data_IF_639681247446
#
_entry.id   IF_639681247446
#
_cell.length_a   1.000
_cell.length_b   1.000
_cell.length_c   1.000
_cell.angle_alpha   90.00
_cell.angle_beta   90.00
_cell.angle_gamma   90.00
#
_symmetry.space_group_name_H-M   'P 1'
#
loop_
_entity.id
_entity.type
_entity.pdbx_description
1 polymer ?
#
# COMPACT_ATOMS: atom_id res chain seq x y z
N UNK A 1 13.88 10.67 -3.66
CA UNK A 1 14.75 11.49 -2.61
C UNK A 1 13.98 10.83 -1.27
N UNK A 2 14.24 9.80 -0.33
CA UNK A 2 13.23 10.39 0.69
C UNK A 2 13.35 11.01 2.29
N UNK A 3 12.14 11.64 2.44
CA UNK A 3 12.04 12.00 3.62
C UNK A 3 11.52 11.47 4.84
N UNK A 4 12.44 11.25 5.82
CA UNK A 4 11.69 10.19 7.48
C UNK A 4 10.70 11.45 8.19
N UNK A 5 9.57 10.86 7.87
CA UNK A 5 8.45 11.48 8.63
C UNK A 5 8.50 10.63 10.19
N UNK A 6 8.06 11.02 11.18
CA UNK A 6 8.22 10.58 12.54
C UNK A 6 6.58 10.08 12.66
N UNK A 7 6.35 8.38 13.39
CA UNK A 7 5.14 8.36 13.83
C UNK A 7 4.84 9.24 15.03
N UNK A 8 3.78 8.67 15.00
CA UNK A 8 3.29 9.53 16.13
C UNK A 8 3.37 8.67 17.91
N UNK A 9 4.42 8.05 17.75
CA UNK A 9 5.20 7.79 19.21
C UNK A 9 6.58 8.40 19.01
N UNK A 10 7.01 8.23 20.60
CA UNK A 10 8.36 8.73 20.93
C UNK A 10 9.20 8.08 19.88
N UNK A 11 10.30 9.41 18.97
CA UNK A 11 11.25 8.90 18.27
C UNK A 11 11.89 8.01 18.53
N UNK A 12 12.67 8.41 19.91
CA UNK A 12 13.85 7.85 20.32
C UNK A 12 15.16 7.43 19.52
N UNK A 13 15.49 8.44 18.63
CA UNK A 13 16.20 7.55 17.85
C UNK A 13 16.13 6.43 16.82
N UNK A 14 14.99 5.83 17.02
CA UNK A 14 14.74 4.78 16.34
C UNK A 14 14.01 4.70 14.51
N UNK A 15 15.00 4.54 13.52
CA UNK A 15 14.30 4.37 12.20
C UNK A 15 13.18 3.84 11.89
N UNK A 16 12.69 2.77 13.30
CA UNK A 16 11.37 2.14 12.96
C UNK A 16 10.37 2.64 13.58
N UNK A 17 10.41 4.35 14.02
CA UNK A 17 9.82 4.86 14.71
C UNK A 17 9.14 5.57 13.57
N UNK A 18 9.75 5.80 11.87
CA UNK A 18 9.95 6.87 10.97
C UNK A 18 8.93 6.05 10.21
N UNK A 19 8.43 7.03 9.32
CA UNK A 19 7.89 6.79 8.14
C UNK A 19 8.94 7.21 6.55
N UNK A 20 9.45 6.36 5.81
CA UNK A 20 10.25 7.29 5.08
C UNK A 20 9.17 7.34 3.70
N UNK A 21 8.66 8.68 3.59
CA UNK A 21 8.37 9.36 2.46
C UNK A 21 9.26 9.54 0.97
N UNK A 22 8.62 9.26 0.19
CA UNK A 22 9.25 8.91 -1.18
C UNK A 22 8.98 10.14 -1.68
N UNK A 23 10.17 11.24 -2.00
CA UNK A 23 9.62 12.67 -2.68
C UNK A 23 9.66 12.52 -3.99
N UNK A 24 8.55 12.45 -5.15
CA UNK A 24 8.34 12.04 -6.54
C UNK A 24 8.27 13.07 -7.53
N UNK A 25 8.75 13.37 -8.40
CA UNK A 25 8.68 14.31 -9.67
C UNK A 25 7.42 14.57 -9.42
N UNK A 26 6.74 15.90 -9.87
CA UNK A 26 5.36 16.14 -10.05
C UNK A 26 4.66 15.62 -11.32
N UNK A 27 5.59 15.75 -12.50
CA UNK A 27 5.28 15.08 -13.48
C UNK A 27 5.17 13.61 -13.65
N UNK A 28 5.98 13.09 -12.94
CA UNK A 28 5.76 11.27 -12.57
C UNK A 28 4.67 11.30 -12.23
N UNK A 29 4.32 12.20 -11.00
CA UNK A 29 2.50 11.74 -10.23
C UNK A 29 2.06 12.00 -11.07
N UNK A 30 1.80 13.29 -11.93
CA UNK A 30 0.64 13.54 -12.87
C UNK A 30 0.42 12.55 -13.74
N UNK A 31 1.38 11.75 -14.53
CA UNK A 31 1.18 10.89 -15.53
C UNK A 31 0.83 9.14 -14.65
N UNK A 32 1.43 8.98 -13.74
CA UNK A 32 0.81 8.00 -12.75
C UNK A 32 -0.99 8.36 -12.20
N UNK A 33 -0.76 9.52 -12.08
CA UNK A 33 -2.03 9.45 -11.73
C UNK A 33 -3.33 9.49 -12.86
N UNK A 34 -2.98 9.85 -14.33
CA UNK A 34 -3.75 9.54 -15.01
C UNK A 34 -3.75 8.00 -14.98
N UNK A 35 -2.78 7.68 -15.46
CA UNK A 35 -3.01 5.95 -15.19
C UNK A 35 -3.72 5.83 -13.77
N UNK A 36 -3.70 5.66 -13.34
CA UNK A 36 -4.53 5.41 -11.81
C UNK A 36 -5.56 5.48 -11.79
N UNK A 37 -6.57 7.18 -12.37
CA UNK A 37 -7.76 7.12 -12.55
C UNK A 37 -8.66 6.00 -13.68
N UNK A 38 -7.59 5.61 -14.99
CA UNK A 38 -8.11 4.64 -15.82
C UNK A 38 -8.29 3.36 -15.17
N UNK A 39 -7.12 3.07 -14.87
CA UNK A 39 -7.43 1.68 -13.99
C UNK A 39 -8.15 1.47 -13.08
N UNK A 40 -8.12 2.64 -12.02
CA UNK A 40 -9.52 2.71 -11.06
C UNK A 40 -10.25 2.49 -11.84
N UNK A 41 -10.91 3.21 -12.94
CA UNK A 41 -12.73 2.62 -12.84
C UNK A 41 -12.65 1.20 -13.82
N UNK A 42 -11.52 1.03 -14.50
CA UNK A 42 -12.10 -0.26 -15.07
C UNK A 42 -12.25 -1.45 -14.22
N UNK A 43 -11.44 -1.30 -12.74
CA UNK A 43 -11.32 -2.30 -11.56
C UNK A 43 -12.86 -2.09 -10.62
N UNK A 44 -13.35 -0.83 -10.94
CA UNK A 44 -14.23 -1.01 -10.27
C UNK A 44 -15.56 -1.03 -11.13
N UNK A 45 -15.66 -1.06 -12.62
CA UNK A 45 -16.36 -1.92 -13.33
C UNK A 45 -16.53 -3.04 -13.41
N UNK A 46 -15.77 -4.19 -13.10
CA UNK A 46 -15.74 -5.57 -13.63
C UNK A 46 -15.57 -5.81 -12.33
N UNK A 47 -15.40 -5.22 -10.78
CA UNK A 47 -15.84 -5.64 -9.48
C UNK A 47 -14.70 -6.61 -9.04
N UNK A 48 -13.30 -6.47 -9.98
CA UNK A 48 -12.12 -7.03 -9.59
C UNK A 48 -11.84 -7.57 -8.19
N UNK A 49 -11.84 -6.13 -7.03
CA UNK A 49 -11.99 -6.54 -5.71
C UNK A 49 -13.28 -7.02 -4.96
N UNK A 50 -13.47 -7.76 -5.23
CA UNK A 50 -14.46 -8.60 -4.39
C UNK A 50 -13.80 -8.82 -2.66
N UNK A 51 -14.55 -8.96 -1.79
CA UNK A 51 -15.00 -8.69 -0.33
C UNK A 51 -14.20 -7.62 0.51
N UNK A 52 -13.63 -7.82 1.89
CA UNK A 52 -14.26 -6.97 2.93
C UNK A 52 -12.43 -5.97 3.05
N UNK A 53 -12.18 -5.63 1.85
CA UNK A 53 -11.03 -4.57 1.87
C UNK A 53 -12.04 -3.23 1.90
N UNK A 54 -11.71 -2.67 2.77
CA UNK A 54 -12.68 -1.22 3.02
C UNK A 54 -11.77 -0.33 2.63
N UNK A 55 -10.37 -0.77 2.69
CA UNK A 55 -9.39 0.64 2.31
C UNK A 55 -8.52 0.36 1.07
N UNK A 56 -8.67 2.02 0.61
CA UNK A 56 -7.87 2.51 -0.70
C UNK A 56 -8.40 2.01 -2.62
N UNK A 57 -10.04 2.10 -1.91
CA UNK A 57 -11.23 2.08 -2.77
C UNK A 57 -11.57 3.30 -2.96
N UNK A 58 -12.05 4.44 -3.76
CA UNK A 58 -12.92 5.28 -3.63
C UNK A 58 -14.51 4.96 -3.07
N UNK A 59 -14.73 5.46 -2.12
CA UNK A 59 -15.95 5.17 -1.03
C UNK A 59 -16.01 4.05 -0.05
N UNK A 60 -14.23 3.56 0.48
CA UNK A 60 -14.13 2.83 1.27
C UNK A 60 -14.21 4.11 2.37
N UNK A 61 -14.81 3.13 3.61
CA UNK A 61 -15.26 3.63 5.13
C UNK A 61 -14.56 2.65 6.24
N UNK A 62 -14.10 3.65 7.04
CA UNK A 62 -13.73 2.79 7.95
C UNK A 62 -14.34 2.27 9.27
N UNK A 63 -15.77 2.99 9.02
CA UNK A 63 -16.95 2.77 9.50
C UNK A 63 -18.04 1.32 9.78
N UNK A 64 -17.55 1.14 8.25
CA UNK A 64 -18.38 -0.28 8.18
C UNK A 64 -17.64 -1.53 8.50
N UNK A 65 -16.11 -1.58 8.69
CA UNK A 65 -15.64 -2.55 9.13
C UNK A 65 -15.56 -2.65 10.95
N UNK A 66 -15.92 -1.41 11.10
CA UNK A 66 -16.07 -1.10 12.70
C UNK A 66 -17.40 -2.11 12.83
N UNK A 67 -17.95 -1.44 12.47
CA UNK A 67 -19.76 -1.94 12.41
C UNK A 67 -19.79 -3.39 12.41
N UNK A 68 -19.18 -4.03 10.88
CA UNK A 68 -19.51 -5.60 10.99
C UNK A 68 -18.57 -6.00 11.88
N UNK A 69 -17.35 -5.69 12.31
CA UNK A 69 -17.27 -5.94 13.98
C UNK A 69 -18.03 -6.56 15.46
N UNK A 70 -18.50 -5.07 15.87
CA UNK A 70 -19.40 -4.51 16.41
C UNK A 70 -21.06 -5.61 16.35
N UNK A 71 -20.96 -6.01 15.07
CA UNK A 71 -22.05 -6.45 14.86
C UNK A 71 -21.81 -8.45 15.17
N UNK A 72 -20.76 -8.34 14.79
CA UNK A 72 -20.35 -10.27 14.97
C UNK A 72 -20.00 -10.63 16.85
N UNK A 73 -19.59 -9.30 17.25
CA UNK A 73 -19.40 -9.80 18.68
C UNK A 73 -20.74 -9.36 19.67
N UNK A 74 -21.72 -8.55 19.17
CA UNK A 74 -22.87 -8.72 19.84
C UNK A 74 -23.68 -9.74 19.24
N UNK A 75 -23.70 -10.70 18.22
CA UNK A 75 -24.23 -11.74 18.04
C UNK A 75 -23.61 -12.38 18.99
N UNK A 76 -22.43 -12.88 18.78
CA UNK A 76 -22.10 -14.26 19.61
C UNK A 76 -22.14 -13.75 21.51
N UNK A 77 -22.41 -12.88 21.24
CA UNK A 77 -22.60 -12.54 23.30
C UNK A 77 -24.24 -13.01 23.24
N UNK A 78 -25.16 -12.40 22.50
CA UNK A 78 -26.88 -12.65 22.39
C UNK A 78 -26.24 -14.16 21.96
N UNK A 79 -26.29 -15.03 21.50
CA UNK A 79 -26.19 -16.71 21.48
C UNK A 79 -25.51 -17.47 22.05
N UNK A 80 -24.20 -16.78 23.36
CA UNK A 80 -23.55 -17.35 23.64
C UNK A 80 -22.93 -18.40 23.31
N UNK A 81 -22.02 -18.18 21.95
CA UNK A 81 -21.53 -18.95 21.32
C UNK A 81 -19.85 -18.24 21.54
N UNK A 82 -18.53 -19.42 21.37
CA UNK A 82 -17.65 -18.93 21.27
C UNK A 82 -16.87 -18.02 20.10
N UNK A 83 -16.48 -16.97 20.05
CA UNK A 83 -15.99 -16.23 19.34
C UNK A 83 -14.32 -15.87 19.75
N UNK A 84 -13.73 -15.90 18.47
CA UNK A 84 -12.10 -15.64 18.31
C UNK A 84 -11.94 -14.52 17.33
N UNK A 85 -11.27 -13.77 17.19
CA UNK A 85 -10.86 -12.66 16.69
C UNK A 85 -8.95 -13.01 16.35
N UNK A 86 -8.50 -12.87 15.24
CA UNK A 86 -7.32 -12.63 14.89
C UNK A 86 -7.21 -11.24 14.55
N UNK A 87 -6.38 -10.62 15.32
CA UNK A 87 -5.96 -9.06 14.65
C UNK A 87 -4.15 -9.60 14.05
N UNK A 88 -4.17 -8.99 12.51
CA UNK A 88 -2.72 -9.21 11.60
C UNK A 88 -2.73 -7.50 11.57
N UNK A 89 -1.19 -7.02 11.94
CA UNK A 89 -0.31 -5.81 11.40
C UNK A 89 0.54 -6.45 10.57
N UNK A 90 0.78 -5.75 9.44
CA UNK A 90 2.13 -6.17 8.37
C UNK A 90 3.29 -5.13 8.82
N UNK A 91 4.49 -5.40 9.28
CA UNK A 91 5.08 -4.70 9.36
C UNK A 91 6.00 -3.79 8.31
N UNK A 92 6.24 -2.64 8.14
CA UNK A 92 6.51 -1.91 6.97
C UNK A 92 5.85 -2.29 5.47
N UNK A 93 4.43 -2.57 5.48
CA UNK A 93 3.83 -2.77 4.57
C UNK A 93 4.70 -2.74 2.84
N UNK A 94 4.63 -1.12 2.59
CA UNK A 94 5.15 -0.64 1.18
C UNK A 94 6.63 -1.00 1.04
N UNK A 95 7.59 -1.03 2.37
CA UNK A 95 8.62 -1.74 2.04
C UNK A 95 9.46 -2.87 1.85
N UNK A 96 8.03 -3.47 2.55
CA UNK A 96 8.33 -5.17 1.95
C UNK A 96 7.78 -6.02 0.96
N UNK A 97 7.00 -4.92 -0.01
CA UNK A 97 6.96 -5.67 -1.03
C UNK A 97 7.94 -6.24 -2.29
N UNK A 98 7.97 -7.24 -2.09
CA UNK A 98 8.70 -8.07 -3.06
C UNK A 98 8.16 -7.54 -4.76
N UNK A 99 9.19 -7.21 -5.87
CA UNK A 99 8.69 -7.00 -7.24
C UNK A 99 7.63 -8.22 -7.77
N UNK A 100 8.52 -9.46 -7.52
CA UNK A 100 7.86 -10.90 -8.23
C UNK A 100 6.76 -10.59 -7.93
N UNK A 101 6.31 -10.75 -6.38
CA UNK A 101 5.41 -11.12 -5.56
C UNK A 101 3.87 -9.58 -6.46
N UNK A 102 4.41 -8.60 -6.34
CA UNK A 102 3.66 -7.55 -7.23
C UNK A 102 3.25 -8.03 -8.47
N UNK A 103 4.25 -8.49 -9.33
CA UNK A 103 3.87 -9.06 -10.34
C UNK A 103 2.82 -9.99 -10.66
N UNK A 104 2.97 -11.08 -10.01
CA UNK A 104 1.90 -12.33 -9.65
C UNK A 104 0.79 -12.03 -9.34
N UNK A 105 0.57 -10.64 -8.43
CA UNK A 105 -0.74 -9.89 -8.15
C UNK A 105 -1.27 -9.03 -9.05
N UNK A 106 -0.74 -8.55 -10.13
CA UNK A 106 -0.42 -8.00 -11.56
C UNK A 106 -1.07 -9.02 -12.45
N UNK A 107 -0.51 -10.40 -12.10
CA UNK A 107 -1.05 -11.14 -13.71
C UNK A 107 -2.29 -11.50 -12.82
N UNK A 108 -2.43 -12.24 -11.65
CA UNK A 108 -3.54 -12.59 -11.30
C UNK A 108 -5.04 -12.09 -11.35
N UNK A 109 -5.36 -10.78 -11.29
CA UNK A 109 -5.94 -9.86 -11.98
C UNK A 109 -6.10 -9.40 -13.30
N UNK A 110 -5.78 -10.29 -14.19
CA UNK A 110 -5.19 -10.48 -15.23
C UNK A 110 -4.52 -8.87 -16.42
N UNK A 111 -3.85 -8.16 -15.60
CA UNK A 111 -3.67 -6.75 -15.79
C UNK A 111 -2.94 -6.93 -17.19
N UNK A 112 -3.05 -6.00 -18.33
CA UNK A 112 -2.00 -6.49 -19.66
C UNK A 112 -0.43 -6.52 -19.60
N UNK A 113 0.06 -7.08 -20.17
CA UNK A 113 1.81 -7.24 -19.74
C UNK A 113 2.64 -5.63 -20.41
N UNK A 114 1.73 -4.86 -20.88
CA UNK A 114 2.25 -3.76 -21.10
C UNK A 114 1.79 -2.36 -20.21
N UNK A 115 1.06 -3.08 -19.04
CA UNK A 115 0.71 -1.93 -18.28
C UNK A 115 1.39 -2.54 -16.79
N UNK A 116 1.72 -3.77 -17.20
CA UNK A 116 2.35 -5.14 -15.68
C UNK A 116 3.61 -3.98 -15.96
N UNK A 117 4.04 -4.22 -17.11
CA UNK A 117 5.68 -3.81 -17.33
C UNK A 117 6.16 -2.24 -17.18
N UNK A 118 4.78 -0.99 -17.61
CA UNK A 118 4.84 0.20 -17.02
C UNK A 118 4.70 0.45 -15.39
N UNK A 119 3.77 -0.69 -14.66
CA UNK A 119 3.73 -0.73 -13.04
C UNK A 119 4.89 -0.99 -12.26
N UNK A 120 5.85 -1.85 -12.97
CA UNK A 120 7.41 -2.91 -12.92
C UNK A 120 8.25 -2.00 -12.63
N UNK A 121 8.63 -1.19 -13.71
CA UNK A 121 9.30 -0.12 -14.12
C UNK A 121 9.23 1.30 -13.03
N UNK A 122 8.14 1.80 -12.84
CA UNK A 122 8.28 2.42 -11.81
C UNK A 122 9.23 2.51 -10.20
N UNK A 123 9.09 1.57 -10.30
CA UNK A 123 9.98 0.45 -9.01
C UNK A 123 11.11 -0.52 -9.22
N UNK A 124 11.70 0.00 -10.63
CA UNK A 124 12.94 -1.08 -11.13
C UNK A 124 14.08 -0.39 -11.20
N UNK A 125 15.44 -0.32 -10.11
CA UNK A 125 16.77 -0.10 -10.69
C UNK A 125 16.83 1.41 -10.47
N UNK A 126 15.76 1.76 -8.83
CA UNK A 126 15.95 3.07 -8.18
C UNK A 126 17.28 2.91 -7.46
N UNK A 127 17.42 4.44 -7.37
CA UNK A 127 18.15 4.96 -5.98
C UNK A 127 17.94 5.84 -5.51
N UNK A 128 17.99 6.04 -4.25
CA UNK A 128 17.38 7.25 -2.94
C UNK A 128 18.53 7.27 -2.20
N UNK A 129 18.41 8.52 -1.79
CA UNK A 129 18.80 9.69 -0.35
C UNK A 129 17.78 10.07 0.11
N UNK A 130 18.53 9.87 1.40
CA UNK A 130 17.85 10.43 2.73
C UNK A 130 18.05 11.71 3.03
N UNK A 131 16.99 12.68 3.21
CA UNK A 131 17.10 13.84 3.71
C UNK A 131 17.04 14.01 5.15
N UNK A 132 18.48 14.35 5.73
CA UNK A 132 18.14 14.64 7.76
C UNK A 132 18.36 15.64 7.58
N UNK A 133 18.66 16.16 8.69
CA UNK A 133 18.71 17.80 9.42
C UNK A 133 20.16 17.90 9.00
N UNK A 134 20.86 17.04 8.86
CA UNK A 134 22.71 17.74 8.53
C UNK A 134 22.68 17.25 6.98
N UNK A 135 21.99 17.27 6.12
CA UNK A 135 21.69 17.00 4.68
C UNK A 135 21.65 15.83 4.26
N UNK A 136 21.95 15.86 2.89
CA UNK A 136 21.20 14.49 2.03
C UNK A 136 22.50 12.96 2.50
N UNK A 137 22.20 11.91 2.37
CA UNK A 137 22.98 10.54 2.69
C UNK A 137 23.39 10.55 1.31
N UNK A 138 24.78 9.77 1.17
CA UNK A 138 25.15 8.98 0.28
C UNK A 138 23.93 8.63 -0.45
N UNK A 139 24.00 8.17 -1.55
CA UNK A 139 22.63 7.59 -2.40
C UNK A 139 23.07 5.63 -2.28
N UNK A 140 21.59 5.36 -2.23
CA UNK A 140 21.62 4.10 -1.76
C UNK A 140 21.08 3.10 -3.29
N UNK A 141 21.18 2.08 -3.56
CA UNK A 141 20.48 1.16 -4.10
C UNK A 141 18.73 0.77 -3.87
N UNK A 142 17.84 1.13 -4.40
CA UNK A 142 16.59 0.74 -3.44
C UNK A 142 16.73 -1.06 -3.86
N UNK A 143 16.40 -2.07 -3.42
CA UNK A 143 16.34 -3.28 -3.61
C UNK A 143 15.14 -4.21 -3.47
N UNK A 144 14.06 -3.44 -2.88
CA UNK A 144 12.90 -3.86 -2.30
C UNK A 144 11.83 -3.18 -2.23
N UNK A 145 10.56 -3.24 -2.23
CA UNK A 145 9.29 -2.29 -1.55
C UNK A 145 8.95 -1.06 -3.02
N UNK A 146 8.09 -0.49 -2.77
CA UNK A 146 6.88 0.03 -3.53
C UNK A 146 6.76 1.26 -2.78
N UNK A 147 7.22 2.73 -3.03
CA UNK A 147 7.50 3.82 -2.78
C UNK A 147 6.19 4.01 -2.01
N UNK A 148 6.36 5.13 -1.05
CA UNK A 148 5.54 5.48 0.06
C UNK A 148 5.43 6.87 -0.12
N UNK A 149 4.37 7.29 -1.29
CA UNK A 149 4.25 8.64 -1.78
C UNK A 149 4.21 8.36 -2.81
N UNK A 150 4.17 7.01 -3.33
CA UNK A 150 3.93 7.02 -5.33
C UNK A 150 2.07 7.16 -5.49
N UNK A 151 1.42 7.46 -6.20
CA UNK A 151 -0.08 8.04 -6.33
C UNK A 151 -0.72 6.56 -6.25
N UNK A 152 0.21 5.64 -6.73
CA UNK A 152 -0.44 4.13 -7.34
C UNK A 152 -0.46 3.19 -6.07
N UNK A 153 0.49 3.25 -5.21
CA UNK A 153 1.31 2.88 -4.57
C UNK A 153 0.48 1.97 -3.33
N UNK A 154 -0.97 2.84 -3.27
CA UNK A 154 -2.12 2.31 -2.05
C UNK A 154 -3.00 1.32 -2.70
N UNK A 155 -3.06 1.41 -4.00
CA UNK A 155 -3.78 0.54 -5.17
C UNK A 155 -2.86 -0.63 -5.21
N UNK A 156 -2.05 -0.20 -5.96
CA UNK A 156 -0.86 -1.85 -5.94
C UNK A 156 -0.77 -2.66 -4.58
N UNK A 157 -0.33 -2.20 -2.95
CA UNK A 157 -0.63 -2.91 -1.64
C UNK A 157 -2.34 -3.61 -1.71
N UNK A 158 -3.11 -2.80 -2.50
CA UNK A 158 -4.95 -3.90 -2.11
C UNK A 158 -4.55 -4.74 -2.97
N UNK A 159 -3.69 -5.14 -4.20
CA UNK A 159 -3.60 -6.11 -4.93
C UNK A 159 -2.98 -7.30 -4.33
N UNK A 160 -1.72 -6.74 -4.13
CA UNK A 160 -0.53 -7.57 -2.85
C UNK A 160 -1.43 -8.55 -1.88
N UNK A 161 -2.55 -7.73 -1.05
CA UNK A 161 -3.03 -8.28 -0.40
C UNK A 161 -4.06 -9.63 -0.45
N UNK A 162 -4.94 -9.19 -2.06
CA UNK A 162 -5.24 -10.39 -2.24
C UNK A 162 -4.70 -11.71 -2.71
N UNK A 163 -2.93 -11.83 -2.34
CA UNK A 163 -2.28 -13.01 -2.29
C UNK A 163 -2.40 -13.46 -1.04
N UNK A 164 -2.67 -12.95 -0.41
CA UNK A 164 -2.81 -13.27 1.31
C UNK A 164 -3.92 -13.86 1.72
#
# INVERSE_FOLDING_TARGET
MVFPIPKPHEWKCQLKNTRPITLLEVIRKSLVKLFYNRLASVLASNEVLKGGNFAGLPGGSCRDPIVILESIIHDAYVNKSPLWILSQDISKAFNSVDLKMLRFALERIKLPASATKFILSLFMKRSNRVFTAHGTTPSYRVRIGIDQGEVISPLLWLYISTLY
#
